data_IF_052042248153
#
_entry.id   IF_052042248153
#
_cell.length_a   1.000
_cell.length_b   1.000
_cell.length_c   1.000
_cell.angle_alpha   90.00
_cell.angle_beta   90.00
_cell.angle_gamma   90.00
#
_symmetry.space_group_name_H-M   'P 1'
#
loop_
_entity.id
_entity.type
_entity.pdbx_description
1 polymer ?
#
# COMPACT_ATOMS: atom_id res chain seq x y z
N UNK A 1 -0.75 13.39 -8.00
CA UNK A 1 0.14 14.56 -8.21
C UNK A 1 -0.75 15.82 -7.15
N UNK A 2 -1.85 16.17 -6.63
CA UNK A 2 -2.32 17.49 -5.97
C UNK A 2 -1.75 17.27 -4.70
N UNK A 3 -1.74 16.09 -3.79
CA UNK A 3 -1.90 15.88 -2.52
C UNK A 3 0.08 16.40 -2.37
N UNK A 4 0.81 16.33 -3.33
CA UNK A 4 2.18 16.23 -2.84
C UNK A 4 2.57 18.06 -3.13
N UNK A 5 2.07 18.30 -3.76
CA UNK A 5 1.67 19.52 -4.45
C UNK A 5 1.49 20.55 -3.37
N UNK A 6 0.28 20.15 -2.62
CA UNK A 6 -0.45 21.18 -1.74
C UNK A 6 0.61 20.87 -0.33
N UNK A 7 1.11 19.29 -0.26
CA UNK A 7 2.49 19.32 0.80
C UNK A 7 3.78 19.84 0.98
N UNK A 8 3.82 20.39 -0.65
CA UNK A 8 4.66 21.47 -0.69
C UNK A 8 4.55 22.91 -0.24
N UNK A 9 3.56 23.09 -0.56
CA UNK A 9 2.96 24.53 0.00
C UNK A 9 3.02 24.99 1.44
N UNK A 10 2.31 23.81 1.77
CA UNK A 10 2.15 24.10 3.41
C UNK A 10 3.53 23.75 4.27
N UNK A 11 4.45 23.13 3.40
CA UNK A 11 5.94 23.26 3.84
C UNK A 11 6.56 24.15 3.75
N UNK A 12 6.47 25.10 2.57
CA UNK A 12 7.00 26.58 2.56
C UNK A 12 6.50 27.35 3.22
N UNK A 13 5.19 27.01 3.85
CA UNK A 13 4.57 28.22 4.70
C UNK A 13 5.13 27.78 6.19
N UNK A 14 5.52 26.32 6.36
CA UNK A 14 5.94 26.34 7.56
C UNK A 14 7.53 26.66 7.81
N UNK A 15 8.05 26.30 6.49
CA UNK A 15 9.75 27.25 7.01
C UNK A 15 9.57 28.56 6.69
N UNK A 16 8.51 29.35 6.29
CA UNK A 16 8.43 30.99 6.82
C UNK A 16 7.97 31.38 8.03
N UNK A 17 7.16 29.85 8.59
CA UNK A 17 6.60 30.42 9.91
C UNK A 17 7.48 30.00 10.86
N UNK A 18 8.58 29.37 10.80
CA UNK A 18 9.56 28.81 11.11
C UNK A 18 10.98 29.53 11.64
N UNK A 19 10.81 30.30 10.52
CA UNK A 19 12.20 31.20 10.09
C UNK A 19 13.59 30.78 10.72
N UNK A 20 14.06 31.17 11.79
CA UNK A 20 15.65 30.47 12.53
C UNK A 20 15.59 29.57 13.11
N UNK A 21 13.94 28.90 13.22
CA UNK A 21 14.12 27.42 13.90
C UNK A 21 13.91 26.55 12.58
N UNK A 22 13.52 26.75 11.38
CA UNK A 22 13.89 25.86 10.43
C UNK A 22 15.20 24.90 10.19
N UNK A 23 14.78 23.79 10.07
CA UNK A 23 16.43 22.87 9.70
C UNK A 23 15.78 22.67 8.47
N UNK A 24 16.76 22.96 7.57
CA UNK A 24 16.94 22.58 6.22
C UNK A 24 17.76 21.14 6.27
N UNK A 25 16.94 20.51 6.03
CA UNK A 25 17.00 18.71 6.27
C UNK A 25 17.08 17.83 4.79
N UNK A 26 16.14 18.68 3.91
CA UNK A 26 16.11 18.42 1.92
C UNK A 26 15.13 17.26 2.61
N UNK A 27 14.14 16.79 3.50
CA UNK A 27 13.04 15.93 3.22
C UNK A 27 11.67 16.62 3.16
N UNK A 28 11.40 15.10 2.39
CA UNK A 28 9.88 15.68 1.94
C UNK A 28 8.50 15.89 2.64
N UNK A 29 9.15 15.07 4.10
CA UNK A 29 8.13 15.36 5.12
C UNK A 29 8.66 15.55 5.87
N UNK A 30 8.93 16.45 6.18
CA UNK A 30 9.06 17.07 8.24
C UNK A 30 8.52 17.40 9.11
N UNK A 31 8.60 17.69 10.25
CA UNK A 31 7.50 18.89 11.29
C UNK A 31 8.02 19.67 10.83
N UNK A 32 6.97 20.49 11.57
CA UNK A 32 6.84 22.26 11.30
C UNK A 32 8.04 23.35 11.57
N UNK A 33 9.07 22.45 11.92
CA UNK A 33 10.67 23.22 11.79
C UNK A 33 11.66 22.81 10.65
N UNK A 34 11.13 21.82 9.96
CA UNK A 34 11.97 20.98 9.11
C UNK A 34 12.88 19.85 9.55
N UNK A 35 12.59 19.37 11.49
CA UNK A 35 13.40 18.29 11.53
C UNK A 35 12.28 16.75 10.75
N UNK A 36 13.12 15.54 11.07
CA UNK A 36 12.64 14.61 10.56
C UNK A 36 11.42 14.03 11.18
N UNK A 37 10.27 13.31 11.14
CA UNK A 37 8.99 13.11 11.75
C UNK A 37 9.81 11.66 12.38
N UNK A 38 9.74 11.54 14.09
CA UNK A 38 9.69 10.52 14.94
C UNK A 38 8.53 9.63 14.36
N UNK A 39 9.19 8.26 13.90
CA UNK A 39 8.35 6.80 13.80
C UNK A 39 7.07 6.86 14.91
N UNK A 40 7.34 7.07 16.20
CA UNK A 40 6.58 6.96 17.18
C UNK A 40 5.03 7.81 16.82
N UNK A 41 6.06 9.13 16.60
CA UNK A 41 4.55 10.24 16.30
C UNK A 41 4.11 9.88 15.10
N UNK A 42 4.88 9.65 14.12
CA UNK A 42 3.75 8.89 12.91
C UNK A 42 3.08 7.77 12.91
N UNK A 43 3.44 6.48 13.73
CA UNK A 43 2.28 6.02 14.11
C UNK A 43 1.04 6.32 15.06
N UNK A 44 1.18 7.46 15.94
CA UNK A 44 0.16 7.73 16.71
C UNK A 44 -1.07 8.67 15.88
N UNK A 45 -0.20 9.44 15.04
CA UNK A 45 -1.11 10.31 14.10
C UNK A 45 -2.00 9.24 13.11
N UNK A 46 -1.32 8.60 12.49
CA UNK A 46 -2.06 7.64 11.86
C UNK A 46 -2.88 6.19 12.50
N UNK A 47 -2.71 6.04 13.89
CA UNK A 47 -3.81 5.27 14.83
C UNK A 47 -4.82 6.52 14.82
N UNK A 48 -5.01 7.55 15.02
CA UNK A 48 -5.68 8.52 14.83
C UNK A 48 -6.78 8.61 14.06
N UNK A 49 -5.82 8.43 13.05
CA UNK A 49 -6.85 8.17 11.29
C UNK A 49 -7.89 7.34 11.03
N UNK A 50 -7.17 6.46 11.52
CA UNK A 50 -7.75 4.72 11.69
C UNK A 50 -9.05 5.04 12.97
N UNK A 51 -8.90 5.21 14.04
CA UNK A 51 -10.34 5.81 14.89
C UNK A 51 -11.18 6.70 14.10
N UNK A 52 -10.41 7.73 13.29
CA UNK A 52 -11.60 8.88 12.94
C UNK A 52 -12.26 8.29 11.51
N UNK A 53 -11.75 7.07 11.16
CA UNK A 53 -12.19 6.18 9.73
C UNK A 53 -13.13 5.17 10.42
N UNK A 54 -13.18 4.95 11.55
CA UNK A 54 -13.65 3.87 12.01
C UNK A 54 -13.19 2.34 11.66
N UNK A 55 -12.11 2.46 10.85
CA UNK A 55 -11.16 0.91 10.99
C UNK A 55 -10.37 0.40 12.17
N UNK A 56 -10.47 -0.90 12.16
CA UNK A 56 -9.38 -1.40 12.86
C UNK A 56 -7.91 -0.78 13.17
N UNK A 57 -7.11 -0.54 13.95
CA UNK A 57 -6.04 0.41 13.93
C UNK A 57 -5.12 -0.89 13.39
N UNK A 58 -4.87 -0.38 12.13
CA UNK A 58 -3.30 -1.52 11.73
C UNK A 58 -2.00 -0.72 11.61
N UNK A 59 -1.21 -1.02 11.13
CA UNK A 59 0.19 -0.36 11.52
C UNK A 59 0.25 0.03 9.83
N UNK A 60 1.35 1.27 9.77
CA UNK A 60 1.07 2.28 8.63
C UNK A 60 1.90 0.92 7.41
N UNK A 61 2.81 0.27 7.71
CA UNK A 61 3.51 -0.94 6.70
C UNK A 61 2.52 -1.98 6.00
N UNK A 62 0.99 -2.22 7.00
CA UNK A 62 0.55 -3.10 6.09
C UNK A 62 -0.81 -2.68 5.58
N UNK A 63 -0.55 -0.98 5.21
CA UNK A 63 -1.51 -0.50 3.89
C UNK A 63 -0.45 -1.24 2.69
N UNK A 64 0.76 -1.56 2.81
CA UNK A 64 1.27 -1.83 1.08
C UNK A 64 0.57 -3.00 1.22
N UNK A 65 0.28 -4.06 1.59
CA UNK A 65 -1.00 -5.17 1.21
C UNK A 65 -1.74 -4.75 0.37
N UNK A 66 -2.67 -4.24 0.79
CA UNK A 66 -4.09 -4.01 0.19
C UNK A 66 -3.46 -3.11 -1.31
N UNK A 67 -2.83 -2.24 -1.26
CA UNK A 67 -2.09 -1.58 -2.32
C UNK A 67 -1.75 -2.58 -3.49
N UNK A 68 -0.72 -3.26 -3.08
CA UNK A 68 -0.32 -4.32 -4.11
C UNK A 68 -1.65 -5.12 -4.44
N UNK A 69 -2.29 -5.29 -3.88
CA UNK A 69 -4.05 -6.01 -4.36
C UNK A 69 -4.41 -5.39 -4.96
N UNK A 70 -4.54 -3.95 -5.03
CA UNK A 70 -5.18 -3.20 -5.38
C UNK A 70 -4.99 -3.36 -7.20
N UNK A 71 -3.33 -2.79 -7.16
CA UNK A 71 -2.55 -2.49 -8.30
C UNK A 71 -2.63 -3.99 -9.10
N UNK A 72 -2.48 -5.41 -8.37
CA UNK A 72 -2.68 -6.39 -8.90
C UNK A 72 -4.26 -6.22 -9.46
N UNK A 73 -5.33 -5.92 -9.21
CA UNK A 73 -6.60 -6.26 -9.61
C UNK A 73 -6.65 -5.33 -10.51
N UNK A 74 -5.93 -4.28 -10.54
CA UNK A 74 -5.93 -3.33 -11.90
C UNK A 74 -5.17 -3.96 -13.08
N UNK A 75 -4.09 -5.35 -12.96
CA UNK A 75 -3.76 -5.43 -13.89
C UNK A 75 -2.18 -5.33 -14.23
N UNK A 76 -1.90 -4.87 -12.86
CA UNK A 76 -0.41 -4.54 -13.12
C UNK A 76 0.77 -5.45 -13.02
N UNK A 77 1.87 -5.51 -13.67
CA UNK A 77 2.37 -6.84 -13.36
C UNK A 77 2.90 -6.58 -12.29
N UNK A 78 3.75 -7.97 -11.72
CA UNK A 78 4.07 -8.55 -10.26
C UNK A 78 5.65 -7.44 -10.40
N UNK A 79 6.74 -7.81 -11.45
CA UNK A 79 7.34 -6.61 -10.90
C UNK A 79 7.72 -5.46 -10.72
N UNK A 80 6.72 -4.99 -11.84
CA UNK A 80 6.28 -3.26 -11.49
C UNK A 80 5.77 -2.89 -10.48
N UNK A 81 5.10 -3.81 -9.98
CA UNK A 81 4.46 -3.57 -8.64
C UNK A 81 5.58 -3.58 -7.31
N UNK A 82 6.21 -4.32 -7.52
CA UNK A 82 7.87 -4.51 -6.46
C UNK A 82 8.78 -3.56 -6.87
N UNK A 83 8.86 -3.08 -7.66
CA UNK A 83 9.84 -2.02 -7.96
C UNK A 83 9.01 -0.63 -7.62
N UNK A 84 8.16 -0.78 -7.44
CA UNK A 84 7.29 0.62 -6.94
C UNK A 84 6.78 0.85 -5.56
N UNK A 85 6.77 -0.67 -4.83
CA UNK A 85 6.59 -1.02 -3.42
C UNK A 85 8.01 -1.15 -2.76
N UNK A 86 8.91 -1.32 -3.68
CA UNK A 86 10.50 -1.97 -2.52
C UNK A 86 10.38 -3.02 -1.70
N UNK A 87 11.44 -3.57 -1.41
CA UNK A 87 11.85 -4.88 -1.19
C UNK A 87 11.13 -5.19 -0.33
N UNK A 88 10.55 -4.42 1.00
CA UNK A 88 9.49 -5.37 1.77
C UNK A 88 8.31 -5.67 1.16
N UNK A 89 7.84 -5.26 -0.15
CA UNK A 89 7.02 -5.57 -0.42
C UNK A 89 7.16 -6.67 -1.85
N UNK A 90 8.11 -7.55 -1.57
CA UNK A 90 8.38 -8.45 -2.59
C UNK A 90 7.40 -9.92 -2.12
N UNK A 91 7.82 -10.17 -0.58
CA UNK A 91 7.24 -11.05 0.38
C UNK A 91 5.73 -10.93 -0.04
N UNK A 92 5.27 -10.09 0.41
CA UNK A 92 3.72 -9.33 -0.13
C UNK A 92 3.35 -9.92 -1.44
N UNK A 93 3.82 -8.92 -2.17
CA UNK A 93 3.25 -9.49 -3.79
C UNK A 93 3.32 -10.48 -4.14
N UNK A 94 4.72 -11.61 -3.79
CA UNK A 94 4.74 -12.80 -3.73
C UNK A 94 3.41 -13.84 -3.39
N UNK A 95 3.24 -13.49 -1.68
CA UNK A 95 2.17 -14.09 -1.56
C UNK A 95 0.81 -14.07 -1.96
N UNK A 96 1.13 -12.82 -2.48
CA UNK A 96 -0.48 -12.41 -2.81
C UNK A 96 -0.75 -12.95 -4.67
N UNK A 97 0.40 -12.91 -5.32
CA UNK A 97 0.96 -13.72 -6.56
C UNK A 97 0.49 -14.90 -6.21
N UNK A 98 0.95 -15.97 -5.68
CA UNK A 98 0.84 -17.26 -4.71
C UNK A 98 -0.96 -17.37 -4.98
N UNK A 99 -1.57 -16.65 -4.03
CA UNK A 99 -3.00 -16.67 -4.10
C UNK A 99 -3.79 -16.35 -5.38
N UNK A 100 -3.33 -15.69 -5.98
CA UNK A 100 -4.36 -15.42 -7.17
C UNK A 100 -4.07 -16.46 -8.25
N UNK A 101 -2.86 -16.62 -8.63
CA UNK A 101 -2.46 -17.79 -9.22
C UNK A 101 -3.20 -19.29 -9.30
N UNK A 102 -3.46 -19.44 -7.58
CA UNK A 102 -4.56 -20.36 -7.34
C UNK A 102 -5.45 -20.92 -7.63
N UNK A 103 -6.04 -19.54 -7.29
CA UNK A 103 -7.74 -18.69 -7.93
C UNK A 103 -7.77 -19.49 -9.35
N UNK A 104 -6.92 -18.55 -10.11
CA UNK A 104 -6.70 -18.51 -12.08
C UNK A 104 -6.72 -20.19 -11.78
N UNK A 105 -6.23 -20.79 -10.63
CA UNK A 105 -5.99 -22.21 -11.66
C UNK A 105 -7.02 -23.00 -11.36
N UNK A 106 -7.55 -22.87 -10.01
CA UNK A 106 -9.00 -23.39 -9.79
C UNK A 106 -9.67 -23.10 -10.73
N UNK A 107 -10.07 -22.02 -10.90
CA UNK A 107 -11.01 -21.95 -11.82
C UNK A 107 -11.07 -22.34 -13.48
N UNK A 108 -9.87 -22.54 -14.00
CA UNK A 108 -9.28 -23.26 -14.66
C UNK A 108 -9.83 -24.47 -15.08
N UNK A 109 -9.47 -25.61 -13.69
CA UNK A 109 -9.71 -26.66 -13.37
C UNK A 109 -11.53 -27.22 -13.06
N UNK A 110 -12.02 -26.31 -12.53
CA UNK A 110 -13.68 -25.91 -12.45
C UNK A 110 -14.05 -25.95 -13.69
N UNK A 111 -13.83 -25.09 -14.78
CA UNK A 111 -13.83 -25.20 -15.88
C UNK A 111 -13.86 -26.50 -17.02
N UNK A 112 -12.51 -26.81 -16.96
CA UNK A 112 -12.49 -28.03 -17.49
C UNK A 112 -12.88 -29.04 -16.82
N UNK A 113 -13.29 -29.22 -15.95
CA UNK A 113 -14.39 -30.17 -15.27
C UNK A 113 -15.65 -29.99 -15.72
N UNK A 114 -16.26 -28.95 -15.93
CA UNK A 114 -17.69 -28.93 -16.98
C UNK A 114 -17.61 -29.35 -18.02
N UNK A 115 -16.75 -29.38 -18.63
CA UNK A 115 -16.05 -29.29 -19.99
C UNK A 115 -16.02 -30.66 -20.48
N UNK A 116 -14.98 -31.27 -19.39
CA UNK A 116 -14.98 -32.73 -19.04
C UNK A 116 -16.17 -33.81 -18.95
N UNK A 117 -16.91 -32.98 -18.68
CA UNK A 117 -18.58 -33.77 -17.79
C UNK A 117 -18.06 -35.11 -17.75
N UNK A 118 -18.08 -35.62 -16.44
CA UNK A 118 -18.39 -36.91 -16.07
C UNK A 118 -19.54 -37.31 -16.22
N UNK A 119 -20.39 -37.10 -16.84
CA UNK A 119 -21.53 -38.29 -16.72
C UNK A 119 -21.34 -39.39 -15.78
N UNK A 120 -22.10 -39.36 -14.48
CA UNK A 120 -21.94 -40.46 -14.15
C UNK A 120 -22.82 -41.44 -14.55
N UNK A 121 -22.44 -41.97 -15.54
CA UNK A 121 -22.59 -43.83 -15.70
C UNK A 121 -22.54 -44.99 -15.11
N UNK A 122 -22.85 -44.77 -13.88
CA UNK A 122 -22.88 -46.38 -13.27
C UNK A 122 -23.06 -45.79 -11.35
N UNK A 123 -24.18 -46.26 -11.38
CA UNK A 123 -24.84 -47.54 -10.71
C UNK A 123 -26.78 -47.84 -10.50
#
# INVERSE_FOLDING_TARGET
MTALKEHKSRQEAEEDAAGERWTDSGLVFTTAIGTPIEPRSLNRHFNALCDAAGIRRVRLHDLRHPCATLLLAQGVDGRTIMELLGHSAIAVTMNIYTHVRLDVLRSAVDRMDGVLGYEDEGS
#
